data_IF_968140345596
#
_entry.id   IF_968140345596
#
_cell.length_a   1.000
_cell.length_b   1.000
_cell.length_c   1.000
_cell.angle_alpha   90.00
_cell.angle_beta   90.00
_cell.angle_gamma   90.00
#
_symmetry.space_group_name_H-M   'P 1'
#
loop_
_entity.id
_entity.type
_entity.pdbx_description
1 polymer ?
#
# COMPACT_ATOMS: atom_id res chain seq x y z
N UNK A 1 4.89 32.95 -8.63
CA UNK A 1 5.55 32.10 -9.18
C UNK A 1 5.92 31.06 -9.11
N UNK A 2 6.29 30.73 -7.60
CA UNK A 2 6.75 29.20 -7.05
C UNK A 2 5.79 28.45 -6.59
N UNK A 3 4.31 29.38 -5.93
CA UNK A 3 3.23 28.38 -5.45
C UNK A 3 2.29 28.12 -6.79
N UNK A 4 2.34 28.52 -7.90
CA UNK A 4 1.53 28.53 -8.88
C UNK A 4 1.86 27.37 -9.68
N UNK A 5 2.69 26.61 -9.74
CA UNK A 5 2.90 25.68 -10.53
C UNK A 5 2.78 24.30 -9.36
N UNK A 6 3.18 24.28 -8.07
CA UNK A 6 2.22 23.14 -7.19
C UNK A 6 1.05 23.46 -7.11
N UNK A 7 0.38 24.41 -7.28
CA UNK A 7 -0.76 24.57 -6.90
C UNK A 7 -1.59 23.53 -8.54
N UNK A 8 -1.14 23.94 -9.90
CA UNK A 8 -1.23 23.47 -10.60
C UNK A 8 -1.13 22.10 -10.83
N UNK A 9 0.47 21.19 -10.43
CA UNK A 9 0.74 20.02 -10.12
C UNK A 9 -0.69 19.26 -9.39
N UNK A 10 -0.66 19.75 -8.46
CA UNK A 10 -2.02 19.07 -7.42
C UNK A 10 -3.38 18.82 -8.26
N UNK A 11 -3.50 19.79 -8.59
CA UNK A 11 -5.08 19.88 -9.36
C UNK A 11 -4.81 18.81 -10.85
N UNK A 12 -3.82 18.73 -10.86
CA UNK A 12 -3.21 17.45 -11.65
C UNK A 12 -3.50 16.20 -11.65
N UNK A 13 -2.83 15.81 -10.46
CA UNK A 13 -2.71 14.99 -9.74
C UNK A 13 -4.03 14.65 -8.80
N UNK A 14 -5.14 15.28 -8.99
CA UNK A 14 -6.42 15.37 -8.65
C UNK A 14 -7.60 14.87 -9.65
N UNK A 15 -7.05 15.39 -10.78
CA UNK A 15 -7.70 15.14 -12.31
C UNK A 15 -7.58 13.59 -12.42
N UNK A 16 -5.60 13.42 -12.01
CA UNK A 16 -5.21 12.11 -12.60
C UNK A 16 -6.28 11.01 -11.61
N UNK A 17 -6.23 11.13 -10.15
CA UNK A 17 -7.19 10.24 -9.53
C UNK A 17 -8.67 10.27 -9.94
N UNK A 18 -9.37 10.89 -10.99
CA UNK A 18 -10.80 10.52 -10.96
C UNK A 18 -10.76 10.29 -12.69
N UNK A 19 -9.36 10.20 -13.18
CA UNK A 19 -9.85 9.21 -14.81
C UNK A 19 -8.84 7.83 -14.83
N UNK A 20 -8.46 7.23 -13.09
CA UNK A 20 -7.52 6.13 -13.54
C UNK A 20 -9.42 5.19 -12.60
N UNK A 21 -9.47 4.28 -13.63
CA UNK A 21 -10.65 3.31 -13.44
C UNK A 21 -10.51 2.26 -11.89
N UNK A 22 -11.13 1.55 -11.59
CA UNK A 22 -12.35 1.12 -10.67
C UNK A 22 -10.95 0.42 -9.32
N UNK A 23 -10.25 0.64 -9.52
CA UNK A 23 -9.21 -0.16 -8.03
C UNK A 23 -7.67 1.08 -7.54
N UNK A 24 -7.97 1.66 -6.73
CA UNK A 24 -7.02 2.52 -6.44
C UNK A 24 -5.77 1.77 -5.92
N UNK A 25 -4.54 1.83 -6.04
CA UNK A 25 -3.35 1.15 -5.90
C UNK A 25 -3.45 0.68 -4.23
N UNK A 26 -4.42 1.54 -3.78
CA UNK A 26 -4.47 1.00 -1.72
C UNK A 26 -5.57 0.05 -1.68
N UNK A 27 -6.50 -0.12 -2.74
CA UNK A 27 -7.17 -1.27 -3.11
C UNK A 27 -6.53 -2.42 -3.44
N UNK A 28 -5.81 -2.73 -4.24
CA UNK A 28 -4.97 -3.59 -4.42
C UNK A 28 -4.06 -4.11 -3.76
N UNK A 29 -3.31 -3.15 -3.01
CA UNK A 29 -2.54 -3.73 -1.75
C UNK A 29 -3.47 -3.99 -0.28
N UNK A 30 -4.10 -3.93 -0.18
CA UNK A 30 -5.18 -4.18 0.70
C UNK A 30 -5.70 -5.49 0.45
N UNK A 31 -5.84 -5.91 -1.09
CA UNK A 31 -6.40 -7.44 -1.43
C UNK A 31 -5.43 -7.86 -1.04
N UNK A 32 -4.19 -7.71 -1.73
CA UNK A 32 -3.15 -8.50 -1.82
C UNK A 32 -2.55 -8.84 -0.49
N UNK A 33 -2.43 -8.09 0.87
CA UNK A 33 -2.65 -8.09 2.19
C UNK A 33 -3.33 -9.10 2.58
N UNK A 34 -5.00 -9.23 2.11
CA UNK A 34 -5.75 -9.70 3.08
C UNK A 34 -5.81 -11.32 2.74
N UNK A 35 -5.62 -11.29 1.15
CA UNK A 35 -5.47 -12.62 0.56
C UNK A 35 -4.15 -13.52 1.10
N UNK A 36 -3.15 -13.13 1.67
CA UNK A 36 -2.20 -14.07 2.38
C UNK A 36 -2.74 -14.71 4.25
N UNK A 37 -2.91 -16.26 3.18
CA UNK A 37 -3.20 -17.32 4.34
C UNK A 37 -2.37 -16.95 5.94
N UNK A 38 -3.19 -17.34 6.83
CA UNK A 38 -2.39 -17.79 8.21
C UNK A 38 -1.90 -16.64 8.77
N UNK A 39 -2.50 -15.59 8.20
CA UNK A 39 -2.63 -14.35 9.52
C UNK A 39 -4.22 -13.92 9.75
N UNK A 40 -4.09 -13.19 11.09
CA UNK A 40 -5.53 -12.91 11.35
C UNK A 40 -5.66 -11.38 10.83
N UNK A 41 -7.20 -11.21 10.42
CA UNK A 41 -7.39 -9.62 10.20
C UNK A 41 -7.06 -8.69 10.83
N UNK A 42 -6.54 -8.66 12.47
CA UNK A 42 -6.46 -7.32 13.26
C UNK A 42 -4.89 -7.32 12.41
N UNK A 43 -3.97 -8.26 12.41
CA UNK A 43 -2.60 -7.55 12.07
C UNK A 43 -2.44 -7.69 10.60
N UNK A 44 -3.29 -8.37 10.03
CA UNK A 44 -3.50 -7.73 8.14
C UNK A 44 -3.67 -6.14 8.28
N UNK A 45 -4.65 -5.74 8.83
CA UNK A 45 -5.05 -4.37 8.86
C UNK A 45 -4.01 -3.25 9.25
N UNK A 46 -3.18 -4.02 10.28
CA UNK A 46 -2.03 -3.04 10.82
C UNK A 46 -0.80 -2.99 9.44
N UNK A 47 -0.34 -4.02 9.26
CA UNK A 47 0.29 -4.40 7.88
C UNK A 47 0.27 -3.93 6.57
N UNK A 48 -1.29 -3.63 6.45
CA UNK A 48 -1.71 -2.64 5.12
C UNK A 48 -1.52 -1.36 6.07
N UNK A 49 -1.63 -0.47 6.78
CA UNK A 49 -1.30 0.56 6.86
C UNK A 49 0.22 0.80 6.90
N UNK A 50 1.07 0.00 7.92
CA UNK A 50 2.30 0.24 7.70
C UNK A 50 2.45 0.08 6.25
N UNK A 51 2.42 -0.83 5.56
CA UNK A 51 3.11 -0.60 4.04
C UNK A 51 2.12 0.67 3.08
N UNK A 52 1.34 1.12 3.62
CA UNK A 52 0.70 2.87 2.55
C UNK A 52 1.70 3.57 3.12
N UNK A 53 2.69 3.06 4.10
CA UNK A 53 3.19 5.04 4.62
C UNK A 53 4.39 4.98 3.92
N UNK A 54 4.93 3.30 2.82
CA UNK A 54 6.19 3.60 1.88
C UNK A 54 5.37 2.82 1.13
N UNK A 55 5.16 3.67 -0.21
CA UNK A 55 4.67 3.27 -1.54
C UNK A 55 6.22 2.33 -1.98
N UNK A 56 7.40 2.21 -2.17
CA UNK A 56 8.13 1.05 -2.54
C UNK A 56 7.87 0.07 -2.16
N UNK A 57 8.41 -0.07 -0.67
CA UNK A 57 7.65 -1.66 0.15
C UNK A 57 6.12 -2.12 -0.22
N UNK A 58 5.42 -0.84 -0.35
CA UNK A 58 3.86 -1.44 -0.48
C UNK A 58 4.42 -1.88 -2.38
N UNK A 59 4.47 -1.21 -3.48
CA UNK A 59 4.86 -1.90 -4.70
C UNK A 59 5.62 -3.43 -4.70
N UNK A 60 7.05 -3.28 -4.02
CA UNK A 60 7.31 -4.55 -3.60
C UNK A 60 6.21 -6.12 -3.27
N UNK A 61 5.82 -5.55 -2.16
CA UNK A 61 4.95 -6.53 -1.63
C UNK A 61 3.99 -6.87 -2.74
N UNK A 62 3.03 -6.07 -3.42
CA UNK A 62 2.22 -6.11 -4.60
C UNK A 62 3.18 -7.61 -5.58
N UNK A 63 4.04 -7.08 -6.13
CA UNK A 63 4.89 -7.94 -7.25
C UNK A 63 5.57 -8.94 -6.53
N UNK A 64 5.68 -9.20 -5.25
CA UNK A 64 6.06 -10.51 -4.98
C UNK A 64 5.52 -11.75 -4.63
N UNK A 65 5.81 -13.37 -5.31
CA UNK A 65 5.31 -14.47 -4.57
C UNK A 65 4.68 -14.48 -3.43
N UNK A 66 3.53 -15.41 -3.18
CA UNK A 66 2.68 -15.75 -2.16
C UNK A 66 3.57 -16.08 -0.77
N UNK A 67 4.59 -16.93 -1.12
CA UNK A 67 5.71 -16.92 -0.22
C UNK A 67 6.68 -15.61 0.26
N UNK A 68 7.03 -15.30 -0.17
CA UNK A 68 8.06 -13.73 -0.04
C UNK A 68 6.84 -12.86 0.79
N UNK A 69 5.46 -12.46 0.46
CA UNK A 69 4.45 -11.61 0.88
C UNK A 69 4.24 -12.32 2.23
N UNK A 70 4.48 -13.64 2.18
CA UNK A 70 4.38 -14.25 4.00
C UNK A 70 5.34 -14.04 4.38
N UNK A 71 6.81 -14.26 4.30
CA UNK A 71 8.14 -13.47 4.44
C UNK A 71 7.94 -12.12 5.15
N UNK A 72 7.72 -10.87 4.28
CA UNK A 72 7.73 -9.38 4.65
C UNK A 72 6.77 -9.35 5.82
N UNK A 73 5.46 -10.32 5.70
CA UNK A 73 4.59 -9.66 6.58
C UNK A 73 5.02 -10.73 8.08
N UNK A 74 5.76 -11.94 8.03
CA UNK A 74 6.18 -11.73 8.91
C UNK A 74 7.13 -11.26 10.35
N UNK A 75 8.24 -10.50 9.39
CA UNK A 75 9.04 -9.62 9.55
C UNK A 75 8.26 -8.23 9.95
N UNK A 76 7.25 -7.78 9.52
CA UNK A 76 6.29 -6.66 9.75
C UNK A 76 5.70 -7.30 11.19
N UNK A 77 5.45 -8.57 11.69
CA UNK A 77 4.44 -8.84 13.23
C UNK A 77 5.51 -8.76 13.79
N UNK A 78 6.92 -9.23 13.32
CA UNK A 78 7.78 -8.62 14.59
C UNK A 78 8.18 -7.17 14.72
N UNK A 79 8.12 -6.74 14.14
CA UNK A 79 8.00 -5.13 14.09
C UNK A 79 6.99 -4.59 14.90
N UNK A 80 5.41 -4.94 14.89
CA UNK A 80 4.71 -4.48 15.14
C UNK A 80 4.56 -4.50 16.87
N UNK A 81 5.36 -5.97 17.32
CA UNK A 81 4.81 -6.42 18.11
C UNK A 81 6.06 -5.76 19.09
N UNK A 82 6.82 -5.36 18.56
CA UNK A 82 7.85 -4.35 19.74
C UNK A 82 7.74 -3.14 19.88
#
# INVERSE_FOLDING_TARGET
>A
MMNDIFEGVYERLDKLTDTVYPFSFGKQLRQSVMEVQGFNERFLNAAFRYLMKDCTEAEIFVLTNEEGKRNILNDLCMMIRN
#
